data_IF_845460659501
#
_entry.id   IF_845460659501
#
_cell.length_a   1.000
_cell.length_b   1.000
_cell.length_c   1.000
_cell.angle_alpha   90.00
_cell.angle_beta   90.00
_cell.angle_gamma   90.00
#
_symmetry.space_group_name_H-M   'P 1'
#
loop_
_entity.id
_entity.type
_entity.pdbx_description
1 polymer ?
#
# COMPACT_ATOMS: atom_id res chain seq x y z
N UNK A 1 7.19 -9.83 -6.02
CA UNK A 1 6.81 -10.43 -4.73
C UNK A 1 5.95 -11.31 -4.35
N UNK A 2 6.19 -12.33 -3.75
CA UNK A 2 5.40 -13.47 -3.13
C UNK A 2 4.55 -13.01 -1.73
N UNK A 3 3.32 -13.93 -1.78
CA UNK A 3 2.70 -13.71 -0.47
C UNK A 3 2.20 -15.24 -0.11
N UNK A 4 2.42 -15.33 1.36
CA UNK A 4 2.24 -17.01 1.68
C UNK A 4 1.15 -16.56 2.35
N UNK A 5 0.37 -17.54 3.00
CA UNK A 5 -0.45 -17.99 4.40
C UNK A 5 0.28 -17.85 5.62
N UNK A 6 -0.35 -17.16 6.19
CA UNK A 6 0.36 -17.37 7.90
C UNK A 6 -0.02 -18.65 8.51
N UNK A 7 -0.88 -19.38 7.80
CA UNK A 7 -1.14 -20.96 8.11
C UNK A 7 -0.47 -21.92 7.30
N UNK A 8 0.00 -21.28 6.22
CA UNK A 8 0.75 -22.28 4.81
C UNK A 8 0.26 -23.09 4.51
N UNK A 9 -1.17 -23.35 4.24
CA UNK A 9 -1.89 -24.54 3.62
C UNK A 9 -2.40 -24.12 2.10
N UNK A 10 -2.65 -22.51 2.16
CA UNK A 10 -2.96 -21.99 0.71
C UNK A 10 -2.31 -21.38 -0.06
N UNK A 11 -2.41 -21.24 -1.73
CA UNK A 11 -1.99 -20.76 -2.81
C UNK A 11 -1.16 -19.86 -2.33
N UNK A 12 0.44 -19.98 -2.79
CA UNK A 12 1.21 -19.03 -3.00
C UNK A 12 0.58 -17.81 -3.98
N UNK A 13 0.35 -16.34 -3.49
CA UNK A 13 0.05 -15.04 -4.77
C UNK A 13 1.25 -14.68 -4.86
N UNK A 14 1.15 -13.59 -5.76
CA UNK A 14 1.13 -12.25 -5.84
C UNK A 14 0.28 -10.72 -5.13
N UNK A 15 1.06 -9.58 -5.51
CA UNK A 15 -0.02 -9.15 -4.62
C UNK A 15 -1.25 -8.65 -4.81
N UNK A 16 -1.44 -8.70 -6.36
CA UNK A 16 -2.73 -8.66 -6.85
C UNK A 16 -3.54 -9.74 -6.35
N UNK A 17 -2.97 -11.03 -6.37
CA UNK A 17 -3.79 -12.12 -6.01
C UNK A 17 -3.78 -11.95 -4.55
N UNK A 18 -3.43 -11.73 -3.73
CA UNK A 18 -3.32 -11.54 -2.34
C UNK A 18 -4.23 -10.37 -2.08
N UNK A 19 -4.17 -8.84 -2.02
CA UNK A 19 -5.45 -8.09 -2.35
C UNK A 19 -7.09 -8.36 -3.25
N UNK A 20 -7.18 -9.62 -4.10
CA UNK A 20 -8.51 -9.84 -4.41
C UNK A 20 -8.66 -10.75 -3.26
N UNK A 21 -8.04 -12.17 -3.22
CA UNK A 21 -8.15 -13.26 -2.15
C UNK A 21 -8.98 -12.19 -0.40
N UNK A 22 -8.17 -11.52 -0.19
CA UNK A 22 -8.78 -10.86 1.24
C UNK A 22 -8.04 -11.93 2.26
N UNK A 23 -8.40 -12.59 2.70
CA UNK A 23 -8.07 -13.99 3.51
C UNK A 23 -7.53 -14.95 2.52
N UNK A 24 -6.92 -15.85 3.22
CA UNK A 24 -6.44 -17.21 2.35
C UNK A 24 -7.27 -17.93 2.49
N UNK A 25 -7.44 -19.01 1.68
CA UNK A 25 -8.44 -20.37 1.78
C UNK A 25 -8.34 -21.12 3.11
N UNK A 26 -7.22 -21.46 3.74
CA UNK A 26 -6.87 -21.74 4.50
C UNK A 26 -7.34 -21.44 6.21
N UNK A 27 -7.92 -19.91 5.61
CA UNK A 27 -8.35 -18.80 7.15
C UNK A 27 -7.53 -18.21 7.62
N UNK A 28 -6.05 -18.73 7.02
CA UNK A 28 -5.23 -17.46 7.39
C UNK A 28 -4.86 -16.14 6.79
N UNK A 29 -3.81 -15.28 6.89
CA UNK A 29 -3.84 -13.78 6.34
C UNK A 29 -2.51 -14.10 5.59
N UNK A 30 -2.63 -13.14 4.14
CA UNK A 30 -1.47 -13.41 3.31
C UNK A 30 -0.41 -12.13 4.08
N UNK A 31 1.14 -12.42 3.78
CA UNK A 31 2.01 -11.20 4.27
C UNK A 31 2.91 -11.84 3.43
N UNK A 32 3.83 -10.82 3.44
CA UNK A 32 5.11 -11.02 2.21
C UNK A 32 5.80 -12.58 2.71
N UNK A 33 6.16 -13.08 1.79
CA UNK A 33 6.99 -14.55 1.93
C UNK A 33 8.51 -14.07 2.83
N UNK A 34 8.93 -13.08 1.76
CA UNK A 34 10.37 -12.29 2.26
C UNK A 34 10.26 -10.41 2.79
N UNK A 35 10.21 -10.23 3.86
CA UNK A 35 9.68 -8.80 4.26
C UNK A 35 10.99 -7.71 3.91
N UNK A 36 10.36 -6.96 2.87
CA UNK A 36 11.41 -6.15 2.44
C UNK A 36 12.01 -5.26 3.57
N UNK A 37 13.60 -4.61 3.28
CA UNK A 37 14.38 -3.87 3.96
C UNK A 37 14.84 -3.01 3.43
N UNK A 38 14.47 -2.06 4.24
CA UNK A 38 15.35 -0.15 3.45
C UNK A 38 16.63 -0.37 4.23
N UNK A 39 17.95 -0.10 3.80
CA UNK A 39 19.06 0.28 4.03
C UNK A 39 18.76 1.84 5.16
N UNK A 40 19.82 2.31 5.65
CA UNK A 40 20.18 3.66 6.18
C UNK A 40 19.99 4.53 4.91
N UNK A 41 21.02 4.70 4.08
CA UNK A 41 21.07 5.10 2.64
C UNK A 41 19.81 5.48 2.28
N UNK A 42 18.68 4.39 1.70
CA UNK A 42 17.67 4.15 1.15
C UNK A 42 16.48 4.56 2.19
N UNK A 43 16.19 5.03 3.33
CA UNK A 43 15.84 5.75 4.33
C UNK A 43 16.38 7.33 4.08
N UNK A 44 17.48 7.72 4.13
CA UNK A 44 17.57 8.59 4.37
C UNK A 44 17.55 9.53 2.84
N UNK A 45 17.45 8.57 1.65
CA UNK A 45 17.13 9.51 0.82
C UNK A 45 15.07 9.64 0.22
N UNK A 46 14.40 8.91 1.64
CA UNK A 46 13.36 9.39 1.49
C UNK A 46 13.01 11.40 2.18
N UNK A 47 14.26 11.91 2.50
CA UNK A 47 14.29 13.01 3.58
C UNK A 47 13.77 14.38 2.42
N UNK A 48 13.14 14.93 2.47
CA UNK A 48 12.74 16.23 1.42
C UNK A 48 11.21 15.20 0.43
N UNK A 49 11.38 14.46 0.41
CA UNK A 49 10.30 13.88 -0.30
C UNK A 49 9.42 14.22 -0.09
N UNK A 50 7.59 14.07 -0.53
CA UNK A 50 6.25 14.24 -0.20
C UNK A 50 5.78 12.84 0.52
N UNK A 51 4.85 13.35 1.02
CA UNK A 51 4.31 11.86 1.55
C UNK A 51 3.71 10.70 0.59
N UNK A 52 3.10 11.45 -0.76
CA UNK A 52 2.96 10.84 -1.75
C UNK A 52 4.08 9.71 -2.19
N UNK A 53 5.18 10.73 -2.62
CA UNK A 53 6.36 9.94 -3.21
C UNK A 53 7.21 8.94 -2.13
N UNK A 54 7.08 9.34 -0.86
CA UNK A 54 7.39 8.55 0.17
C UNK A 54 6.59 7.17 0.24
N UNK A 55 5.48 7.56 0.06
CA UNK A 55 4.27 6.26 0.35
C UNK A 55 4.49 5.67 -0.92
N UNK A 56 5.01 5.80 -2.10
CA UNK A 56 5.06 4.78 -3.63
C UNK A 56 6.49 4.47 -3.09
N UNK A 57 7.28 4.84 -2.95
CA UNK A 57 8.96 4.56 -2.68
C UNK A 57 8.66 2.85 -1.47
N UNK A 58 8.32 3.23 -0.32
CA UNK A 58 7.94 2.42 0.76
C UNK A 58 6.79 1.58 0.28
N UNK A 59 5.75 1.41 -0.58
CA UNK A 59 5.09 0.25 -0.67
C UNK A 59 5.90 -0.43 -1.96
N UNK A 60 6.91 0.36 -3.23
CA UNK A 60 6.90 -0.39 -4.04
C UNK A 60 7.61 -1.88 -4.38
N UNK A 61 8.42 -2.45 -3.24
CA UNK A 61 8.78 -3.33 -2.64
C UNK A 61 7.62 -4.76 -2.34
N UNK A 62 6.55 -4.02 -1.86
CA UNK A 62 5.59 -5.19 -1.12
C UNK A 62 4.79 -5.81 -2.68
N UNK A 63 4.49 -4.17 -3.92
CA UNK A 63 3.66 -4.54 -5.05
C UNK A 63 4.42 -5.43 -6.02
N UNK A 64 5.83 -5.32 -6.06
CA UNK A 64 6.33 -6.27 -6.93
C UNK A 64 6.18 -5.57 -8.47
N UNK A 65 5.76 -6.26 -9.27
CA UNK A 65 5.91 -6.69 -10.70
C UNK A 65 4.28 -6.18 -10.75
N UNK A 66 2.78 -6.43 -9.94
CA UNK A 66 2.08 -6.06 -10.08
C UNK A 66 1.12 -5.11 -10.81
N UNK A 67 2.06 -3.61 -10.14
CA UNK A 67 1.69 -2.00 -10.73
C UNK A 67 3.34 -1.75 -10.95
N UNK A 68 3.56 -0.55 -12.03
CA UNK A 68 4.36 0.04 -12.32
C UNK A 68 4.38 1.13 -11.34
N UNK A 69 5.74 1.38 -11.04
CA UNK A 69 6.28 2.67 -10.12
C UNK A 69 4.83 4.34 -10.53
N UNK A 70 4.83 4.41 -11.56
CA UNK A 70 3.73 5.41 -12.36
C UNK A 70 2.52 5.28 -11.78
N UNK A 71 1.92 4.06 -11.92
CA UNK A 71 0.44 3.60 -11.22
C UNK A 71 0.85 3.92 -10.11
N UNK A 72 1.59 2.94 -9.69
CA UNK A 72 1.41 3.43 -7.75
C UNK A 72 1.64 4.71 -7.02
N UNK A 73 2.48 5.58 -7.72
CA UNK A 73 2.33 7.08 -7.09
C UNK A 73 1.28 7.61 -7.72
N UNK A 74 0.63 7.62 -8.99
CA UNK A 74 -0.98 8.36 -9.01
C UNK A 74 -2.10 7.35 -8.51
N UNK A 75 -1.90 6.45 -7.76
CA UNK A 75 -3.23 5.83 -6.60
C UNK A 75 -2.88 6.76 -5.50
N UNK A 76 -1.36 6.96 -5.03
CA UNK A 76 -0.67 7.58 -3.25
C UNK A 76 -1.55 8.83 -4.17
N UNK A 77 -1.11 9.80 -4.83
CA UNK A 77 -1.35 11.06 -4.87
C UNK A 77 -3.44 11.35 -5.15
N UNK A 78 -3.80 10.02 -5.41
CA UNK A 78 -5.55 9.82 -5.70
C UNK A 78 -6.37 9.83 -4.33
N UNK A 79 -5.21 9.08 -3.88
CA UNK A 79 -5.47 7.92 -2.17
C UNK A 79 -5.55 9.68 -1.16
N UNK A 80 -4.11 10.40 -1.09
CA UNK A 80 -3.71 11.46 -0.31
C UNK A 80 -3.74 12.78 -0.49
N UNK A 81 -3.99 12.85 -2.22
CA UNK A 81 -4.39 14.23 -1.98
C UNK A 81 -5.81 14.83 -1.65
N UNK A 82 -6.80 14.12 -0.98
CA UNK A 82 -7.73 14.53 -0.24
C UNK A 82 -7.84 14.62 0.99
N UNK A 83 -6.39 14.18 1.56
CA UNK A 83 -6.57 14.94 2.96
C UNK A 83 -5.91 16.46 3.27
N UNK A 84 -6.49 16.77 4.69
CA UNK A 84 -6.76 18.14 4.98
C UNK A 84 -5.56 18.67 5.14
N UNK A 85 -3.82 17.84 5.96
CA UNK A 85 -2.77 18.02 6.01
C UNK A 85 -1.89 17.61 4.70
N UNK A 86 -0.64 18.38 4.61
CA UNK A 86 0.02 18.03 3.55
C UNK A 86 0.81 16.96 3.44
N UNK A 87 1.54 16.65 5.22
CA UNK A 87 2.03 15.90 5.56
C UNK A 87 1.20 14.46 6.00
N UNK A 88 -0.34 14.07 5.35
CA UNK A 88 -1.48 12.98 5.61
C UNK A 88 -1.40 12.77 7.35
N UNK A 89 -0.22 12.43 7.77
CA UNK A 89 0.04 11.68 8.88
C UNK A 89 1.28 12.42 9.73
N UNK A 90 0.85 13.76 9.99
CA UNK A 90 1.67 14.93 10.83
C UNK A 90 2.66 14.08 11.73
N UNK A 91 3.60 14.48 12.43
CA UNK A 91 4.09 14.49 13.92
C UNK A 91 3.84 15.75 14.71
N UNK A 92 2.97 15.37 15.56
CA UNK A 92 3.08 17.02 16.71
C UNK A 92 4.22 16.70 18.20
N UNK A 93 5.28 17.13 18.08
CA UNK A 93 5.83 16.91 19.16
C UNK A 93 4.92 17.44 20.51
N UNK A 94 4.79 17.04 21.26
CA UNK A 94 4.42 16.76 22.49
C UNK A 94 5.25 17.52 23.89
N UNK A 95 6.12 17.16 24.40
CA UNK A 95 7.46 17.25 24.60
C UNK A 95 9.24 16.99 23.86
N UNK A 96 9.81 16.80 24.95
CA UNK A 96 11.38 16.40 24.11
C UNK A 96 11.47 15.17 23.64
N UNK A 97 11.06 14.10 24.37
CA UNK A 97 10.82 12.76 23.48
C UNK A 97 9.41 12.08 23.37
N UNK A 98 8.70 12.76 23.49
CA UNK A 98 7.16 12.70 23.17
C UNK A 98 6.63 13.28 21.61
N UNK A 99 5.83 12.51 20.82
CA UNK A 99 5.60 12.90 19.50
C UNK A 99 4.42 12.24 19.50
N UNK A 100 3.19 12.57 19.18
CA UNK A 100 1.75 13.09 19.04
C UNK A 100 2.14 12.49 16.97
N UNK A 101 1.94 10.82 16.48
CA UNK A 101 1.49 10.73 15.08
C UNK A 101 -0.52 11.06 15.05
N UNK A 102 -1.06 12.11 14.23
CA UNK A 102 -1.80 12.77 13.85
C UNK A 102 -2.30 11.60 12.72
N UNK A 103 -3.84 10.76 12.68
CA UNK A 103 -4.03 10.04 11.66
C UNK A 103 -5.26 10.25 11.31
N UNK A 104 -5.98 11.53 11.72
CA UNK A 104 -7.10 12.05 11.78
C UNK A 104 -7.48 13.26 10.54
N UNK A 105 -6.59 13.33 9.58
CA UNK A 105 -6.53 14.12 8.46
C UNK A 105 -6.91 13.44 6.99
N UNK A 106 -7.84 12.40 7.00
CA UNK A 106 -8.57 11.60 6.16
C UNK A 106 -10.06 12.37 5.84
N UNK A 107 -10.70 12.05 4.99
CA UNK A 107 -12.18 11.94 4.66
C UNK A 107 -13.51 12.26 5.70
N UNK A 108 -12.95 10.75 6.39
CA UNK A 108 -14.14 10.35 7.08
C UNK A 108 -13.40 10.78 8.57
N UNK A 109 -12.37 11.36 8.98
CA UNK A 109 -11.54 11.74 9.60
C UNK A 109 -11.15 10.59 11.06
N UNK A 110 -11.25 9.42 10.26
CA UNK A 110 -10.90 7.72 11.21
C UNK A 110 -9.39 7.53 10.67
N UNK A 111 -8.83 7.03 11.61
CA UNK A 111 -7.49 6.47 10.84
C UNK A 111 -7.30 5.41 9.62
N UNK A 112 -8.16 5.03 9.88
CA UNK A 112 -8.53 3.93 8.91
C UNK A 112 -8.13 4.94 7.63
N UNK A 113 -8.88 5.44 6.85
CA UNK A 113 -8.38 6.33 5.83
C UNK A 113 -7.14 6.70 5.14
N UNK A 114 -6.27 6.24 6.34
CA UNK A 114 -4.46 6.07 5.55
C UNK A 114 -4.13 4.60 4.87
N UNK A 115 -4.97 3.63 5.43
CA UNK A 115 -5.07 2.90 4.19
C UNK A 115 -6.16 2.50 3.47
N UNK A 116 -7.61 2.79 3.78
CA UNK A 116 -9.19 2.29 2.88
C UNK A 116 -9.19 3.20 2.03
N UNK A 117 -8.51 4.68 1.98
CA UNK A 117 -8.43 5.45 0.66
C UNK A 117 -7.57 4.89 -0.51
N UNK A 118 -6.74 4.35 0.03
CA UNK A 118 -5.67 3.64 -0.98
C UNK A 118 -6.34 2.24 -1.36
N UNK A 119 -6.52 1.16 -0.51
CA UNK A 119 -6.53 0.14 -0.77
C UNK A 119 -8.01 0.22 -1.50
N UNK A 120 -9.37 0.90 -1.49
CA UNK A 120 -10.36 1.06 -2.37
C UNK A 120 -9.74 1.26 -3.68
N UNK A 121 -8.65 2.01 -4.05
CA UNK A 121 -8.33 2.03 -5.68
C UNK A 121 -7.33 1.18 -6.08
N UNK A 122 -6.61 0.53 -5.23
CA UNK A 122 -5.57 -1.00 -5.02
C UNK A 122 -6.63 -2.21 -6.13
N UNK A 123 -7.57 -2.15 -5.23
CA UNK A 123 -8.53 -3.11 -5.48
C UNK A 123 -9.33 -2.79 -6.60
N UNK A 124 -9.67 -1.52 -7.03
CA UNK A 124 -10.16 -1.39 -7.92
C UNK A 124 -9.20 -1.81 -9.81
N UNK A 125 -8.11 -1.36 -9.10
CA UNK A 125 -6.84 -1.47 -10.57
C UNK A 125 -6.48 -2.60 -10.52
N UNK A 126 -6.67 -3.75 -9.22
CA UNK A 126 -6.82 -5.13 -9.55
C UNK A 126 -7.56 -6.01 -10.68
N UNK A 127 -8.95 -5.05 -10.25
CA UNK A 127 -10.05 -5.74 -11.18
C UNK A 127 -9.64 -5.72 -12.39
N UNK A 128 -9.48 -4.44 -12.73
CA UNK A 128 -9.17 -4.06 -14.10
C UNK A 128 -8.47 -5.11 -14.82
N UNK A 129 -7.80 -5.51 -14.41
CA UNK A 129 -6.28 -5.85 -14.94
C UNK A 129 -6.85 -7.73 -15.67
N UNK A 130 -7.57 -7.81 -14.28
CA UNK A 130 -8.31 -9.13 -14.47
C UNK A 130 -9.18 -9.22 -15.75
N UNK A 131 -10.03 -8.14 -16.09
CA UNK A 131 -10.83 -7.85 -16.92
C UNK A 131 -10.11 -8.30 -18.23
N UNK A 132 -9.17 -7.16 -18.46
CA UNK A 132 -8.32 -6.91 -19.75
C UNK A 132 -7.48 -8.29 -20.26
N UNK A 133 -7.10 -9.18 -19.22
CA UNK A 133 -6.38 -10.19 -19.14
C UNK A 133 -7.57 -11.22 -19.88
N UNK A 134 -8.67 -11.36 -19.27
CA UNK A 134 -9.78 -12.26 -20.02
C UNK A 134 -10.10 -11.87 -21.61
N UNK A 135 -9.91 -11.08 -21.96
CA UNK A 135 -10.43 -10.15 -22.96
C UNK A 135 -9.32 -10.56 -24.19
N UNK A 136 -7.87 -10.55 -24.07
CA UNK A 136 -7.16 -10.78 -24.50
C UNK A 136 -7.04 -12.80 -24.85
N UNK A 137 -7.64 -13.55 -24.35
CA UNK A 137 -7.86 -14.48 -24.21
C UNK A 137 -8.91 -15.06 -24.91
N UNK A 138 -9.98 -13.88 -25.16
CA UNK A 138 -11.10 -14.51 -26.09
C UNK A 138 -10.88 -13.99 -27.08
N UNK A 139 -10.19 -13.45 -27.98
CA UNK A 139 -9.59 -13.83 -29.25
C UNK A 139 -8.51 -14.59 -29.59
#
# INVERSE_FOLDING_TARGET
MRYISTRGAAPTLDFRGATLAGLASDGGLYVPEQWPTMSRDEIAALAGLSYVDTAAAVMAPFIGDSLTREELRALCEQAYGRFAHAAVTPLKQLDHDQWLLELFHGPTLAFKDVALQLLGLLFERCLLYTSDAADERSS
#
